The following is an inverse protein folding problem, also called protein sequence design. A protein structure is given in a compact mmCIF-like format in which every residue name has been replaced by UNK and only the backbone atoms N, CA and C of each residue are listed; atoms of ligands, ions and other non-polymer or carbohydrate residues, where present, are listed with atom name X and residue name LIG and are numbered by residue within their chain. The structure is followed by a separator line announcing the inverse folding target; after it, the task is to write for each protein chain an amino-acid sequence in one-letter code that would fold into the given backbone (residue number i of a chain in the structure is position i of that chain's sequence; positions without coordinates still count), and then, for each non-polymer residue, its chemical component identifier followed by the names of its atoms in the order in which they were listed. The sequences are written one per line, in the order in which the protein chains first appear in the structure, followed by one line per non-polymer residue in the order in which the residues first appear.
data_IF_482163240965
#
_entry.id   IF_482163240965
#
_cell.length_a   1.000
_cell.length_b   1.000
_cell.length_c   1.000
_cell.angle_alpha   90.00
_cell.angle_beta   90.00
_cell.angle_gamma   90.00
#
_symmetry.space_group_name_H-M   'P 1'
#
loop_
_entity.id
_entity.type
_entity.pdbx_description
1 polymer ?
#
# COMPACT_ATOMS: atom_id res chain seq x y z
N UNK A 1 7.38 4.63 14.58
CA UNK A 1 5.62 5.45 15.19
C UNK A 1 4.84 4.44 14.60
N UNK A 2 3.19 4.42 15.20
CA UNK A 2 2.21 3.74 14.58
C UNK A 2 1.67 4.74 13.97
N UNK A 3 1.03 4.72 12.61
CA UNK A 3 -0.07 5.40 12.25
C UNK A 3 -1.40 5.13 12.74
N UNK A 4 -1.70 6.11 13.25
CA UNK A 4 -3.41 6.34 13.80
C UNK A 4 -4.40 5.96 12.82
N UNK A 5 -5.62 4.87 13.12
CA UNK A 5 -6.08 4.27 12.85
C UNK A 5 -6.94 4.90 11.38
N UNK A 6 -7.20 6.97 11.81
CA UNK A 6 -7.90 7.57 10.99
C UNK A 6 -6.68 7.39 9.59
N UNK A 7 -6.14 7.81 9.97
CA UNK A 7 -4.70 8.02 8.98
C UNK A 7 -4.84 7.24 8.31
N UNK A 8 -4.64 5.90 8.20
CA UNK A 8 -4.66 4.51 7.47
C UNK A 8 -6.09 4.85 6.51
N UNK A 9 -7.20 4.70 7.24
CA UNK A 9 -8.40 4.96 6.58
C UNK A 9 -8.47 5.27 5.79
N UNK A 10 -8.12 7.00 5.99
CA UNK A 10 -7.63 8.27 4.91
C UNK A 10 -7.04 7.92 4.23
N UNK A 11 -5.85 7.23 3.89
CA UNK A 11 -4.93 6.74 3.14
C UNK A 11 -5.12 5.72 2.02
N UNK A 12 -6.20 4.52 2.69
CA UNK A 12 -6.62 3.49 2.11
C UNK A 12 -7.92 4.23 0.89
N UNK A 13 -8.75 5.02 1.24
CA UNK A 13 -10.01 5.81 0.52
C UNK A 13 -9.28 6.76 -0.09
N UNK A 14 -7.98 7.23 -0.27
CA UNK A 14 -7.25 7.78 -0.75
C UNK A 14 -6.91 6.78 -1.90
N UNK A 15 -6.24 5.92 -1.74
CA UNK A 15 -5.77 4.89 -2.33
C UNK A 15 -6.91 3.84 -3.42
N UNK A 16 -7.92 3.69 -3.08
CA UNK A 16 -9.07 3.08 -3.28
C UNK A 16 -9.68 4.37 -4.44
N UNK A 17 -9.89 5.30 -4.13
CA UNK A 17 -9.91 6.73 -5.42
C UNK A 17 -8.75 6.26 -6.61
N UNK A 18 -7.86 6.33 -6.62
CA UNK A 18 -6.92 5.96 -7.49
C UNK A 18 -6.58 5.16 -8.27
N UNK A 19 -7.35 3.40 -7.68
CA UNK A 19 -6.70 2.59 -8.10
C UNK A 19 -8.37 1.57 -8.43
N UNK A 20 -9.36 2.66 -8.61
CA UNK A 20 -10.66 2.42 -9.00
C UNK A 20 -10.99 1.73 -10.48
N UNK A 21 -10.24 2.19 -11.13
CA UNK A 21 -10.09 1.46 -12.55
C UNK A 21 -9.50 0.37 -12.91
N UNK A 22 -8.75 -0.50 -11.47
CA UNK A 22 -7.88 -1.38 -11.50
C UNK A 22 -8.66 -2.72 -11.36
N UNK A 23 -9.70 -2.54 -10.22
CA UNK A 23 -10.47 -3.44 -10.15
C UNK A 23 -9.72 -4.19 -8.41
N UNK A 24 -9.15 -3.23 -7.53
CA UNK A 24 -8.17 -3.43 -6.77
C UNK A 24 -9.02 -2.95 -5.58
N UNK A 25 -8.69 -3.97 -4.51
CA UNK A 25 -9.78 -3.52 -3.00
C UNK A 25 -8.76 -3.51 -2.56
N UNK A 26 -9.12 -2.87 -1.57
CA UNK A 26 -8.27 -1.91 -0.34
C UNK A 26 -8.55 -2.47 1.15
N UNK A 27 -7.73 -2.64 1.58
CA UNK A 27 -8.11 -3.59 3.76
C UNK A 27 -7.17 -3.00 3.75
N UNK A 28 -7.50 -2.92 5.27
CA UNK A 28 -6.49 -2.02 6.52
C UNK A 28 -6.37 -3.30 7.11
N UNK A 29 -5.23 -2.83 8.33
CA UNK A 29 -4.86 -3.82 9.00
C UNK A 29 -4.25 -3.18 10.37
N UNK A 30 -4.23 -3.69 11.39
CA UNK A 30 -3.46 -3.04 12.59
C UNK A 30 -1.75 -4.14 12.55
N UNK A 31 -0.88 -3.64 13.21
CA UNK A 31 -0.23 -2.24 12.97
C UNK A 31 0.07 -1.50 11.48
N UNK A 32 -0.36 -0.04 11.09
CA UNK A 32 0.17 -0.23 9.87
C UNK A 32 0.46 -1.46 8.52
N UNK A 33 -0.79 -1.49 8.32
CA UNK A 33 -0.96 -2.50 7.08
C UNK A 33 -2.08 -1.91 6.27
N UNK A 34 -1.92 -2.23 4.82
CA UNK A 34 -2.88 -1.68 4.06
C UNK A 34 -2.75 -3.22 2.79
N UNK A 35 -3.40 -3.83 2.94
CA UNK A 35 -3.52 -5.10 1.92
C UNK A 35 -4.35 -4.53 0.56
N UNK A 36 -3.36 -5.01 -1.06
CA UNK A 36 -4.27 -4.62 -1.86
C UNK A 36 -4.42 -6.03 -2.00
N UNK A 37 -6.12 -6.12 -2.72
CA UNK A 37 -6.53 -7.56 -3.32
C UNK A 37 -6.62 -7.27 -4.56
N UNK A 38 -5.55 -7.69 -5.46
CA UNK A 38 -4.96 -7.73 -6.85
C UNK A 38 -5.46 -8.92 -7.70
N UNK A 39 -6.49 -8.65 -8.57
CA UNK A 39 -6.73 -9.61 -9.88
C UNK A 39 -5.50 -10.34 -9.92
N UNK A 40 -5.87 -11.72 -10.39
CA UNK A 40 -4.62 -12.58 -10.45
C UNK A 40 -4.43 -11.71 -11.94
N UNK A 41 -5.30 -11.76 -12.86
CA UNK A 41 -5.01 -10.75 -14.36
C UNK A 41 -3.78 -10.01 -14.11
N UNK A 42 -3.39 -9.09 -12.98
CA UNK A 42 -2.74 -7.79 -12.28
C UNK A 42 -1.56 -8.46 -11.62
N UNK A 43 -1.58 -9.72 -11.41
CA UNK A 43 -0.58 -10.12 -10.09
C UNK A 43 0.82 -10.06 -10.79
N UNK A 44 1.56 -9.24 -9.92
CA UNK A 44 2.87 -9.08 -10.13
C UNK A 44 3.79 -10.46 -9.64
N UNK A 45 4.79 -10.66 -10.11
CA UNK A 45 5.63 -11.98 -10.02
C UNK A 45 7.19 -11.57 -9.18
N UNK A 46 7.05 -10.22 -9.22
CA UNK A 46 8.50 -9.48 -8.66
C UNK A 46 8.13 -8.48 -7.40
N UNK A 47 9.17 -9.02 -6.79
CA UNK A 47 8.94 -7.78 -5.28
C UNK A 47 9.07 -6.72 -5.58
N UNK A 48 10.24 -6.30 -6.92
CA UNK A 48 11.23 -5.14 -6.89
C UNK A 48 9.67 -4.05 -7.63
N UNK A 49 9.03 -5.14 -8.76
CA UNK A 49 7.67 -4.14 -9.26
C UNK A 49 6.32 -4.09 -8.09
N UNK A 50 6.49 -4.91 -7.40
CA UNK A 50 5.51 -4.82 -6.12
C UNK A 50 5.61 -3.51 -5.17
N UNK A 51 6.89 -2.88 -5.10
CA UNK A 51 7.37 -2.25 -4.30
C UNK A 51 7.18 -0.64 -5.21
N UNK A 52 7.45 -0.75 -6.48
CA UNK A 52 7.69 0.35 -7.49
C UNK A 52 5.80 0.82 -7.83
N UNK A 53 4.94 -0.11 -7.62
CA UNK A 53 3.61 -0.03 -7.58
C UNK A 53 2.92 0.48 -6.65
N UNK A 54 3.33 0.08 -5.50
CA UNK A 54 2.98 0.56 -4.23
C UNK A 54 3.14 1.84 -4.10
N UNK A 55 4.42 2.19 -4.31
CA UNK A 55 5.38 3.52 -4.49
C UNK A 55 4.58 4.49 -5.43
N UNK A 56 4.52 4.21 -6.19
CA UNK A 56 3.65 4.89 -7.20
C UNK A 56 2.03 5.04 -6.68
N UNK A 57 1.81 4.24 -6.00
CA UNK A 57 -0.55 4.22 -5.68
C UNK A 57 -0.16 5.19 -4.57
N UNK A 58 0.97 5.21 -3.93
CA UNK A 58 0.94 6.07 -2.80
C UNK A 58 1.16 7.69 -3.09
N UNK A 59 2.45 7.86 -4.36
CA UNK A 59 2.58 9.24 -4.64
C UNK A 59 1.48 9.74 -5.37
N UNK A 60 0.74 9.25 -6.52
CA UNK A 60 -0.62 9.39 -7.13
C UNK A 60 -1.73 9.61 -6.15
N UNK A 61 -1.58 9.13 -4.97
CA UNK A 61 -2.55 9.00 -4.02
C UNK A 61 -2.55 10.17 -3.19
N UNK A 62 -1.58 11.12 -3.05
CA UNK A 62 -0.53 11.83 -2.40
C UNK A 62 -0.76 11.43 -0.49
N UNK A 63 -0.10 10.25 -0.62
CA UNK A 63 0.23 10.03 0.53
C UNK A 63 1.65 9.79 1.16
N UNK A 64 1.58 10.46 2.08
CA UNK A 64 3.06 11.10 2.53
C UNK A 64 3.01 9.71 4.04
N UNK A 65 4.12 9.02 4.23
CA UNK A 65 4.19 8.03 4.92
C UNK A 65 5.14 8.52 5.77
N UNK A 66 4.42 8.96 7.34
CA UNK A 66 5.54 9.35 8.43
C UNK A 66 6.50 7.98 9.20
N UNK A 67 5.99 6.77 8.60
CA UNK A 67 5.59 5.16 9.78
C UNK A 67 6.36 4.48 8.59
N UNK A 68 6.94 3.36 9.50
CA UNK A 68 6.85 1.87 8.41
C UNK A 68 5.44 1.61 8.29
N UNK A 69 5.14 1.22 6.87
CA UNK A 69 3.40 1.10 6.11
C UNK A 69 4.44 -0.39 5.93
N UNK A 70 3.49 -1.34 6.35
CA UNK A 70 3.39 -2.75 5.61
C UNK A 70 2.55 -3.29 4.64
N UNK A 71 3.07 -3.21 3.57
CA UNK A 71 1.95 -3.23 2.57
C UNK A 71 1.71 -4.74 2.26
N UNK A 72 0.10 -5.35 2.40
CA UNK A 72 0.03 -6.46 1.84
C UNK A 72 -0.56 -6.93 0.75
N UNK A 73 0.10 -7.43 -0.35
CA UNK A 73 -0.47 -8.41 -1.65
C UNK A 73 -0.84 -9.68 -1.74
N UNK A 74 -3.14 -9.54 -1.85
CA UNK A 74 -3.32 -10.44 -1.99
C UNK A 74 -3.69 -10.82 -3.40
N UNK A 75 -2.83 -12.24 -3.47
CA UNK A 75 -2.88 -12.99 -5.09
C UNK A 75 -3.51 -13.78 -5.30
N UNK A 76 -4.66 -13.35 -5.29
CA UNK A 76 -6.01 -14.92 -5.41
C UNK A 76 -5.74 -15.81 -3.90
N UNK A 77 -6.85 -16.70 -3.88
CA UNK A 77 -7.04 -16.83 -2.65
C UNK A 77 -5.95 -17.55 -1.84
N UNK A 78 -4.58 -18.03 -2.15
CA UNK A 78 -4.02 -18.74 -1.50
C UNK A 78 -2.22 -18.53 -1.54
N UNK A 79 -2.29 -16.94 -2.35
CA UNK A 79 -0.56 -16.27 -2.26
C UNK A 79 -1.19 -14.29 -1.61
N UNK A 80 -0.24 -15.03 -0.68
CA UNK A 80 -0.25 -13.15 -0.15
C UNK A 80 1.64 -12.92 0.15
N UNK A 81 1.64 -11.61 -0.26
CA UNK A 81 3.05 -11.11 -0.12
C UNK A 81 3.23 -9.78 0.88
N UNK A 82 4.08 -9.97 1.74
CA UNK A 82 4.10 -8.64 2.72
C UNK A 82 5.41 -7.63 1.69
N UNK A 83 5.66 -6.55 1.88
CA UNK A 83 6.67 -6.06 1.58
C UNK A 83 6.33 -4.56 2.49
N UNK A 84 7.62 -4.12 3.05
CA UNK A 84 7.17 -3.02 4.66
C UNK A 84 8.19 -1.72 3.60
N UNK A 85 7.24 -0.93 3.61
CA UNK A 85 7.52 0.41 2.96
C UNK A 85 8.22 1.43 4.17
N UNK A 86 9.46 1.96 4.08
CA UNK A 86 10.12 2.66 5.07
C UNK A 86 9.48 4.19 4.40
N UNK A 87 9.68 5.01 5.32
CA UNK A 87 9.53 6.41 5.11
C UNK A 87 11.02 6.54 4.35
N UNK A 88 10.56 7.71 3.16
CA UNK A 88 12.38 8.20 2.82
C UNK A 88 13.02 8.92 3.60
N UNK A 89 14.07 8.62 3.58
CA UNK A 89 14.79 9.28 4.80
C UNK A 89 15.11 10.43 4.30
N UNK A 90 15.21 11.01 2.94
CA UNK A 90 15.64 12.27 2.11
C UNK A 90 14.30 13.21 2.31
N UNK A 91 13.44 12.97 2.71
CA UNK A 91 11.78 13.62 3.34
C UNK A 91 11.76 13.81 4.59
N UNK A 92 12.21 13.84 5.60
CA UNK A 92 12.42 14.42 6.95
C UNK A 92 13.14 15.99 7.55
N UNK A 93 12.43 16.53 7.22
CA UNK A 93 13.03 18.19 7.66
C UNK A 93 13.45 17.96 8.71
N UNK A 94 14.54 18.17 9.40
CA UNK A 94 15.40 18.73 10.80
C UNK A 94 14.39 19.40 11.18
#
# INVERSE_FOLDING_TARGET
MVLNLNDLVRAAGKLENVLNDLDISIKIGKPNIIAFDIPTALSFRDEPAMIQFARQALAKASVALYAELRIIFILGPNHSHSILLKPDSSSMPN
#
